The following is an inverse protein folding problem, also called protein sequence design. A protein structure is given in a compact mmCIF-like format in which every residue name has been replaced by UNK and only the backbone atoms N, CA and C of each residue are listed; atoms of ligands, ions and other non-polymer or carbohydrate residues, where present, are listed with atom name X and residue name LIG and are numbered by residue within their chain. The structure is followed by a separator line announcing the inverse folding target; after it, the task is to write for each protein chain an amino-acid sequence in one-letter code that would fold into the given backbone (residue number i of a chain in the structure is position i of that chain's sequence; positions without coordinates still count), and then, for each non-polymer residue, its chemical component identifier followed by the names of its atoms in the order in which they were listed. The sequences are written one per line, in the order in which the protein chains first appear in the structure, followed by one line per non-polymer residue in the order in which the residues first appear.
data_IF_141612297043
#
_entry.id   IF_141612297043
#
_cell.length_a   1.000
_cell.length_b   1.000
_cell.length_c   1.000
_cell.angle_alpha   90.00
_cell.angle_beta   90.00
_cell.angle_gamma   90.00
#
_symmetry.space_group_name_H-M   'P 1'
#
loop_
_entity.id
_entity.type
_entity.pdbx_description
1 polymer ?
#
# COMPACT_ATOMS: atom_id res chain seq x y z
N UNK A 1 -12.54 -2.81 3.38
CA UNK A 1 -12.28 -4.06 2.79
C UNK A 1 -12.83 -5.89 3.82
N UNK A 2 -12.91 -5.39 4.78
CA UNK A 2 -12.87 -6.49 5.75
C UNK A 2 -14.32 -7.25 5.80
N UNK A 3 -15.29 -6.07 5.56
CA UNK A 3 -16.45 -6.59 5.19
C UNK A 3 -16.93 -7.08 3.75
N UNK A 4 -16.28 -7.11 3.06
CA UNK A 4 -16.69 -7.79 1.63
C UNK A 4 -15.29 -9.02 1.33
N UNK A 5 -14.84 -9.24 2.01
CA UNK A 5 -14.42 -10.63 2.73
C UNK A 5 -14.87 -11.53 3.35
N UNK A 6 -15.34 -11.18 4.47
CA UNK A 6 -16.45 -11.90 5.15
C UNK A 6 -17.71 -12.14 4.56
N UNK A 7 -18.45 -10.97 3.61
CA UNK A 7 -19.33 -11.66 2.25
C UNK A 7 -19.23 -12.97 1.69
N UNK A 8 -17.94 -12.42 0.97
CA UNK A 8 -17.28 -14.07 0.24
C UNK A 8 -17.06 -15.38 1.63
N UNK A 9 -16.52 -15.16 2.23
CA UNK A 9 -16.65 -16.78 3.20
C UNK A 9 -17.72 -16.49 3.75
N UNK A 10 -18.61 -16.33 4.21
CA UNK A 10 -19.94 -16.25 4.23
C UNK A 10 -20.62 -17.11 3.47
N UNK A 11 -20.54 -16.49 2.09
CA UNK A 11 -21.36 -17.29 1.11
C UNK A 11 -20.71 -18.46 0.58
N UNK A 12 -19.47 -18.68 0.87
CA UNK A 12 -18.55 -19.73 0.53
C UNK A 12 -18.88 -21.02 1.19
N UNK A 13 -18.80 -20.64 2.83
CA UNK A 13 -18.95 -21.44 3.50
C UNK A 13 -20.65 -21.78 3.98
N UNK A 14 -21.38 -21.15 3.46
CA UNK A 14 -23.15 -21.29 3.36
C UNK A 14 -23.16 -22.38 2.27
N UNK A 15 -22.42 -22.33 0.92
CA UNK A 15 -22.83 -23.34 -0.07
C UNK A 15 -21.80 -24.58 0.20
N UNK A 16 -21.13 -24.62 1.24
CA UNK A 16 -20.30 -25.41 1.43
C UNK A 16 -21.16 -26.17 2.71
N UNK A 17 -22.26 -26.10 3.70
CA UNK A 17 -23.34 -26.69 3.93
C UNK A 17 -22.59 -26.30 5.07
N UNK A 18 -21.93 -25.14 5.83
CA UNK A 18 -21.84 -24.71 6.73
C UNK A 18 -22.77 -23.34 7.47
N UNK A 19 -23.71 -23.89 8.87
CA UNK A 19 -24.16 -22.61 9.38
C UNK A 19 -23.53 -21.72 9.75
N UNK A 20 -23.25 -20.36 9.07
CA UNK A 20 -22.65 -19.03 9.48
C UNK A 20 -23.56 -18.27 10.43
N UNK A 21 -23.18 -17.66 11.49
CA UNK A 21 -23.38 -16.64 12.54
C UNK A 21 -22.36 -15.50 12.60
N UNK A 22 -22.65 -14.16 13.06
CA UNK A 22 -22.32 -13.05 12.95
C UNK A 22 -21.64 -13.14 14.42
N UNK A 23 -20.94 -12.46 14.88
CA UNK A 23 -20.42 -12.29 16.36
C UNK A 23 -20.27 -11.07 16.65
N UNK A 24 -19.82 -10.62 17.94
CA UNK A 24 -19.65 -9.18 18.38
C UNK A 24 -18.20 -9.37 18.54
N UNK A 25 -17.63 -10.23 18.98
CA UNK A 25 -16.24 -11.33 20.05
C UNK A 25 -15.80 -11.65 18.65
N UNK A 26 -15.88 -11.87 17.52
CA UNK A 26 -15.04 -12.55 16.55
C UNK A 26 -15.97 -11.93 15.38
N UNK A 27 -15.41 -12.22 14.20
CA UNK A 27 -15.64 -11.62 13.02
C UNK A 27 -16.70 -12.38 12.41
N UNK A 28 -16.90 -13.96 12.06
CA UNK A 28 -17.83 -15.13 11.82
C UNK A 28 -17.92 -16.54 12.96
N UNK A 29 -18.36 -17.04 13.02
CA UNK A 29 -18.69 -18.05 13.21
C UNK A 29 -19.11 -19.37 12.21
N UNK A 30 -18.60 -20.41 12.18
CA UNK A 30 -19.32 -21.32 11.31
C UNK A 30 -19.76 -22.52 12.49
N UNK A 31 -20.42 -23.10 11.96
CA UNK A 31 -21.05 -24.53 12.55
C UNK A 31 -21.19 -25.23 11.11
N UNK A 32 -20.44 -26.89 11.82
CA UNK A 32 -20.81 -27.67 10.97
C UNK A 32 -20.33 -29.22 11.16
N UNK A 33 -21.66 -30.11 11.18
CA UNK A 33 -21.32 -31.49 12.04
C UNK A 33 -21.49 -31.27 13.68
N UNK A 34 -21.81 -30.61 14.31
CA UNK A 34 -21.47 -29.97 15.87
C UNK A 34 -20.31 -29.25 16.25
N UNK A 35 -19.26 -29.38 15.26
CA UNK A 35 -18.14 -28.38 15.77
C UNK A 35 -18.31 -26.99 15.09
N UNK A 36 -17.88 -26.48 15.90
CA UNK A 36 -17.57 -24.41 15.89
C UNK A 36 -16.25 -24.22 15.67
N UNK A 37 -16.41 -23.18 14.66
CA UNK A 37 -15.46 -22.81 14.05
C UNK A 37 -15.25 -21.39 14.25
N UNK A 38 -14.25 -20.57 15.22
CA UNK A 38 -14.97 -19.07 15.35
C UNK A 38 -13.09 -18.28 14.22
N UNK A 39 -14.19 -17.36 13.48
CA UNK A 39 -13.00 -16.77 12.39
C UNK A 39 -12.43 -15.23 13.16
N UNK A 40 -11.58 -15.18 13.36
CA UNK A 40 -10.72 -13.67 13.32
C UNK A 40 -9.90 -13.13 12.15
N UNK A 41 -10.32 -11.97 11.31
CA UNK A 41 -9.50 -11.48 10.37
C UNK A 41 -8.62 -10.19 10.44
N UNK A 42 -7.32 -10.45 10.36
CA UNK A 42 -6.61 -9.50 10.80
C UNK A 42 -5.92 -8.61 9.50
N UNK A 43 -5.74 -7.34 10.04
CA UNK A 43 -4.72 -6.76 8.64
C UNK A 43 -3.74 -6.50 9.17
N UNK A 44 -3.42 -6.23 10.67
CA UNK A 44 -1.85 -5.71 10.96
C UNK A 44 -1.83 -7.14 11.55
N UNK A 45 -1.33 -8.29 11.65
CA UNK A 45 -1.36 -9.01 12.69
C UNK A 45 -0.28 -9.00 13.84
N UNK A 46 -0.56 -9.21 14.82
CA UNK A 46 0.22 -9.26 16.36
C UNK A 46 -0.03 -11.07 17.19
N UNK A 47 1.59 -10.58 17.78
CA UNK A 47 1.19 -12.22 18.49
C UNK A 47 0.30 -12.03 19.69
N UNK A 48 0.57 -11.08 20.10
CA UNK A 48 -0.46 -10.67 21.79
C UNK A 48 -2.09 -10.70 20.99
N UNK A 49 -2.43 -10.26 19.85
CA UNK A 49 -3.59 -10.05 19.44
C UNK A 49 -3.98 -12.01 19.36
N UNK A 50 -2.56 -12.65 18.50
CA UNK A 50 -3.34 -14.24 18.32
C UNK A 50 -3.53 -14.93 19.52
N UNK A 51 -2.41 -14.44 21.33
CA UNK A 51 -2.91 -14.78 22.23
C UNK A 51 -4.27 -14.82 22.94
N UNK A 52 -4.65 -13.20 22.50
CA UNK A 52 -5.84 -13.54 22.80
C UNK A 52 -6.82 -14.12 22.38
N UNK A 53 -6.91 -14.15 21.25
CA UNK A 53 -7.60 -15.07 20.30
C UNK A 53 -7.62 -16.34 20.59
N UNK A 54 -6.41 -17.07 21.04
CA UNK A 54 -6.63 -18.14 21.29
C UNK A 54 -7.45 -18.51 23.02
N UNK A 55 -7.25 -17.24 23.79
CA UNK A 55 -7.67 -17.34 25.35
C UNK A 55 -9.37 -17.54 25.05
N UNK A 56 -9.67 -16.76 24.33
CA UNK A 56 -11.23 -16.05 24.00
C UNK A 56 -12.06 -18.15 23.22
N UNK A 57 -11.24 -18.23 22.77
CA UNK A 57 -11.83 -19.54 21.91
C UNK A 57 -11.88 -20.79 22.88
N UNK A 58 -13.16 -20.98 23.78
CA UNK A 58 -13.09 -21.87 24.82
C UNK A 58 -13.10 -23.35 24.66
N UNK A 59 -14.47 -23.70 23.19
CA UNK A 59 -15.04 -24.55 23.47
C UNK A 59 -15.21 -24.18 21.48
N UNK A 60 -14.23 -24.90 20.64
CA UNK A 60 -14.30 -24.92 19.41
C UNK A 60 -13.11 -24.68 18.44
N UNK A 61 -12.57 -24.56 17.18
CA UNK A 61 -11.16 -24.35 16.17
C UNK A 61 -11.50 -22.87 16.65
N UNK A 62 -10.10 -22.11 16.44
CA UNK A 62 -9.97 -20.80 16.19
C UNK A 62 -9.31 -21.22 14.77
N UNK A 63 -9.87 -19.86 13.97
CA UNK A 63 -9.89 -19.91 12.16
C UNK A 63 -8.86 -18.33 12.62
N UNK A 64 -7.57 -17.97 12.10
CA UNK A 64 -6.91 -16.87 11.85
C UNK A 64 -6.57 -16.46 10.85
N UNK A 65 -7.27 -15.19 10.52
CA UNK A 65 -6.90 -15.33 8.87
C UNK A 65 -6.26 -13.48 8.52
N UNK A 66 -5.03 -14.08 7.79
CA UNK A 66 -4.20 -13.05 7.89
C UNK A 66 -4.52 -12.35 6.17
N UNK A 67 -4.77 -10.96 6.31
CA UNK A 67 -4.76 -9.99 4.77
C UNK A 67 -3.78 -9.55 4.28
N UNK A 68 -2.51 -9.78 5.24
CA UNK A 68 -1.33 -9.18 5.22
C UNK A 68 -0.22 -10.12 5.22
N UNK A 69 0.55 -10.09 4.36
CA UNK A 69 1.82 -10.69 4.57
C UNK A 69 2.74 -10.85 5.73
N UNK A 70 2.88 -11.68 5.85
CA UNK A 70 3.59 -12.20 7.58
C UNK A 70 5.28 -13.22 7.34
N UNK A 71 5.69 -12.94 8.42
CA UNK A 71 7.18 -13.61 8.16
C UNK A 71 6.77 -14.93 8.24
N UNK A 72 7.26 -15.63 8.17
CA UNK A 72 7.43 -17.00 8.33
C UNK A 72 7.60 -17.32 10.18
N UNK A 73 8.35 -16.90 10.48
CA UNK A 73 8.55 -16.82 11.95
C UNK A 73 7.37 -16.38 12.87
N UNK A 74 6.35 -15.70 12.00
CA UNK A 74 4.70 -15.28 12.85
C UNK A 74 4.44 -16.50 12.90
N UNK A 75 4.65 -17.02 11.69
CA UNK A 75 3.69 -18.31 11.22
C UNK A 75 3.63 -19.45 12.09
N UNK A 76 5.30 -19.89 12.52
CA UNK A 76 5.38 -20.20 13.14
C UNK A 76 5.31 -20.53 14.48
N UNK A 77 5.32 -18.93 15.44
CA UNK A 77 4.51 -19.05 16.87
C UNK A 77 3.25 -18.96 16.96
N UNK A 78 2.43 -18.66 15.49
CA UNK A 78 1.16 -18.83 15.96
C UNK A 78 0.56 -20.36 16.20
N UNK A 79 1.33 -21.27 14.84
CA UNK A 79 1.25 -22.49 14.87
C UNK A 79 1.34 -23.12 16.58
N UNK A 80 2.70 -22.44 16.97
CA UNK A 80 2.72 -23.29 18.68
C UNK A 80 1.76 -22.75 19.31
N UNK A 81 1.66 -21.31 19.33
CA UNK A 81 -0.08 -21.16 20.31
C UNK A 81 -1.12 -21.59 20.07
N UNK A 82 -1.04 -22.82 18.87
CA UNK A 82 -2.37 -24.02 18.39
C UNK A 82 -3.49 -23.05 17.76
N UNK A 83 -3.50 -22.27 17.33
CA UNK A 83 -4.49 -21.54 16.31
C UNK A 83 -3.86 -21.44 14.76
N UNK A 84 -5.04 -21.84 14.02
CA UNK A 84 -5.12 -22.39 12.69
C UNK A 84 -5.02 -20.88 12.13
N UNK A 85 -4.04 -21.00 11.17
CA UNK A 85 -3.64 -19.84 10.51
C UNK A 85 -3.83 -19.78 9.21
N UNK A 86 -4.94 -19.00 8.49
CA UNK A 86 -4.59 -19.12 6.91
C UNK A 86 -3.89 -17.27 6.11
N UNK A 87 -2.98 -17.58 5.51
CA UNK A 87 -2.47 -16.80 5.07
C UNK A 87 -3.40 -16.63 3.72
N UNK A 88 -2.90 -15.25 3.20
CA UNK A 88 -3.46 -14.67 1.88
C UNK A 88 -3.83 -15.57 0.72
N UNK A 89 -2.41 -16.59 1.15
CA UNK A 89 -2.25 -17.78 -0.51
C UNK A 89 -3.44 -18.94 -0.26
N UNK A 90 -3.51 -19.34 0.98
CA UNK A 90 -4.48 -20.25 1.59
C UNK A 90 -6.13 -19.81 1.35
N UNK A 91 -6.38 -18.71 1.75
CA UNK A 91 -7.67 -18.15 1.28
C UNK A 91 -7.73 -17.77 0.02
N UNK A 92 -7.18 -17.90 -0.84
CA UNK A 92 -7.05 -17.64 -2.38
C UNK A 92 -7.05 -19.12 -2.75
N UNK A 93 -6.68 -19.87 -2.36
CA UNK A 93 -6.95 -21.28 -2.38
C UNK A 93 -7.95 -21.89 -2.06
N UNK A 94 -8.52 -21.84 -0.68
CA UNK A 94 -9.85 -22.59 -0.70
C UNK A 94 -11.23 -21.86 -1.32
N UNK A 95 -10.93 -20.81 -1.96
CA UNK A 95 -11.88 -19.49 -2.37
C UNK A 95 -11.67 -20.25 -3.46
N UNK A 96 -10.87 -20.51 -4.51
CA UNK A 96 -10.75 -21.13 -5.62
C UNK A 96 -11.19 -22.56 -5.80
N UNK A 97 -10.99 -23.30 -4.87
CA UNK A 97 -11.44 -25.12 -4.77
C UNK A 97 -12.80 -24.84 -4.62
N UNK A 98 -13.66 -24.31 -3.73
CA UNK A 98 -15.30 -23.44 -3.49
C UNK A 98 -15.64 -23.13 -4.69
N UNK A 99 -14.93 -22.27 -5.42
CA UNK A 99 -15.51 -21.60 -7.01
C UNK A 99 -15.87 -23.00 -8.25
N UNK A 100 -14.89 -23.89 -7.98
CA UNK A 100 -14.91 -25.03 -8.46
C UNK A 100 -15.79 -26.31 -8.68
N UNK A 101 -15.76 -26.18 -7.05
CA UNK A 101 -16.92 -27.08 -6.48
C UNK A 101 -18.07 -26.65 -6.85
N UNK A 102 -18.67 -25.37 -6.91
CA UNK A 102 -19.84 -24.62 -7.11
C UNK A 102 -20.11 -24.89 -8.70
N UNK A 103 -18.79 -24.54 -9.48
CA UNK A 103 -19.39 -24.94 -10.53
C UNK A 103 -19.52 -26.69 -11.13
N UNK A 104 -19.09 -28.03 -10.61
CA UNK A 104 -18.90 -29.06 -10.64
C UNK A 104 -20.17 -29.75 -9.85
N UNK A 105 -21.25 -29.00 -9.22
CA UNK A 105 -21.98 -29.36 -7.86
C UNK A 105 -21.73 -30.59 -6.92
N UNK A 106 -20.25 -29.85 -6.58
CA UNK A 106 -19.70 -30.97 -5.64
C UNK A 106 -19.40 -30.44 -4.15
N UNK A 107 -20.25 -29.03 -3.71
CA UNK A 107 -19.56 -28.24 -2.89
C UNK A 107 -20.22 -28.84 -1.77
N UNK A 108 -21.56 -29.30 -1.36
CA UNK A 108 -21.08 -30.25 0.05
C UNK A 108 -20.50 -31.04 0.51
N UNK A 109 -19.64 -31.71 -0.24
CA UNK A 109 -18.63 -32.94 0.04
C UNK A 109 -17.24 -32.03 0.46
N UNK A 110 -16.86 -30.62 0.65
CA UNK A 110 -16.14 -29.92 0.17
C UNK A 110 -15.87 -29.40 1.91
N UNK A 111 -14.45 -30.08 2.08
CA UNK A 111 -14.20 -29.68 3.52
C UNK A 111 -13.02 -28.25 3.46
N UNK A 112 -13.70 -27.46 3.78
CA UNK A 112 -13.20 -26.08 3.64
C UNK A 112 -11.54 -25.89 5.21
N UNK A 113 -12.50 -26.96 6.53
CA UNK A 113 -11.61 -26.66 7.35
C UNK A 113 -10.69 -27.60 7.65
N UNK A 114 -10.09 -28.67 6.70
CA UNK A 114 -9.54 -29.61 7.14
C UNK A 114 -7.70 -29.59 7.53
N UNK A 115 -7.51 -29.51 8.28
CA UNK A 115 -5.98 -29.44 8.54
C UNK A 115 -4.90 -30.35 8.54
N UNK A 116 -4.72 -31.22 7.24
CA UNK A 116 -3.51 -31.78 6.71
C UNK A 116 -3.04 -31.50 5.80
N UNK A 117 -1.93 -30.25 5.79
CA UNK A 117 -0.86 -30.22 5.33
C UNK A 117 -0.11 -29.72 6.32
N UNK A 118 0.46 -30.62 6.98
CA UNK A 118 2.11 -30.71 7.19
C UNK A 118 2.95 -30.76 6.50
N UNK A 119 3.68 -29.61 6.25
CA UNK A 119 4.93 -29.45 5.65
C UNK A 119 5.79 -30.85 5.71
N UNK A 120 5.55 -31.77 4.93
CA UNK A 120 6.80 -32.92 4.28
C UNK A 120 7.53 -31.66 4.09
N UNK A 121 8.96 -32.22 4.13
CA UNK A 121 9.98 -31.40 2.83
C UNK A 121 9.86 -32.05 1.55
N UNK A 122 9.62 -31.21 0.60
CA UNK A 122 9.37 -31.52 -1.01
C UNK A 122 10.81 -32.06 -0.99
N UNK A 123 10.94 -33.54 -0.75
CA UNK A 123 11.95 -34.66 -1.91
C UNK A 123 11.10 -35.27 -2.93
N UNK A 124 11.53 -35.18 -3.86
CA UNK A 124 11.35 -36.71 -5.31
C UNK A 124 9.93 -37.22 -5.43
N UNK A 125 8.79 -36.12 -5.95
CA UNK A 125 7.55 -37.04 -6.81
C UNK A 125 7.47 -36.28 -7.70
N UNK A 126 6.93 -34.74 -7.74
CA UNK A 126 6.53 -33.66 -8.84
C UNK A 126 7.16 -33.82 -9.58
N UNK A 127 8.19 -34.32 -10.01
CA UNK A 127 9.30 -34.12 -11.44
C UNK A 127 9.58 -35.19 -11.75
N UNK A 128 8.73 -36.42 -11.32
CA UNK A 128 8.04 -37.83 -12.16
C UNK A 128 6.91 -37.81 -12.72
N UNK A 129 5.56 -36.97 -12.08
CA UNK A 129 4.88 -36.92 -12.71
C UNK A 129 4.57 -35.89 -13.85
N UNK A 130 5.59 -35.03 -13.58
CA UNK A 130 5.96 -34.03 -15.23
C UNK A 130 6.63 -34.69 -15.82
N UNK A 131 7.49 -35.79 -15.63
CA UNK A 131 8.30 -35.99 -16.49
C UNK A 131 7.61 -37.41 -17.46
N UNK A 132 6.50 -38.08 -17.02
CA UNK A 132 5.64 -39.49 -17.10
C UNK A 132 4.43 -38.13 -18.43
N UNK A 133 3.91 -37.05 -17.66
CA UNK A 133 2.80 -36.28 -18.88
C UNK A 133 3.67 -35.42 -19.96
N UNK A 134 4.76 -35.15 -19.94
CA UNK A 134 5.84 -34.94 -20.74
C UNK A 134 6.27 -35.81 -21.65
N UNK A 135 6.48 -37.28 -21.40
CA UNK A 135 6.75 -38.44 -21.98
C UNK A 135 5.26 -38.65 -22.86
N UNK A 136 4.12 -38.97 -22.11
CA UNK A 136 2.92 -39.14 -22.45
C UNK A 136 2.31 -38.02 -24.02
N UNK A 137 3.00 -36.64 -23.82
CA UNK A 137 2.58 -35.62 -25.40
C UNK A 137 3.50 -36.31 -26.55
N UNK A 138 5.11 -36.29 -25.80
CA UNK A 138 5.91 -36.42 -27.02
C UNK A 138 6.15 -38.09 -27.02
N UNK A 139 5.09 -38.61 -27.89
CA UNK A 139 5.23 -40.17 -28.20
C UNK A 139 6.72 -40.67 -28.64
N UNK A 140 8.00 -40.51 -27.94
CA UNK A 140 9.19 -41.71 -28.42
C UNK A 140 8.94 -43.01 -27.77
N UNK A 141 8.71 -44.18 -27.79
CA UNK A 141 9.01 -45.23 -27.39
C UNK A 141 10.28 -45.85 -27.67
N UNK A 142 10.83 -46.75 -26.18
CA UNK A 142 11.45 -47.63 -26.26
C UNK A 142 12.23 -47.88 -25.05
N UNK A 143 12.23 -49.00 -24.75
CA UNK A 143 12.70 -49.78 -23.86
C UNK A 143 14.35 -49.95 -24.11
N UNK A 144 14.95 -51.09 -23.30
CA UNK A 144 15.89 -50.37 -22.68
C UNK A 144 17.14 -50.99 -23.03
N UNK A 145 18.76 -50.98 -22.91
CA UNK A 145 19.86 -51.64 -22.48
C UNK A 145 20.91 -51.58 -22.92
N UNK A 146 22.03 -51.64 -22.10
CA UNK A 146 23.17 -51.48 -22.40
C UNK A 146 24.62 -50.67 -22.74
N UNK A 147 25.32 -51.07 -21.79
CA UNK A 147 26.87 -50.46 -21.39
C UNK A 147 27.42 -49.26 -22.05
N UNK A 148 28.30 -48.62 -20.92
CA UNK A 148 29.20 -48.59 -19.86
C UNK A 148 30.69 -48.30 -21.11
N UNK A 149 31.21 -47.16 -21.77
CA UNK A 149 32.91 -47.18 -21.55
C UNK A 149 33.62 -46.11 -22.46
N UNK A 150 33.95 -45.03 -22.03
CA UNK A 150 35.14 -44.53 -22.39
C UNK A 150 35.22 -43.62 -23.79
N UNK A 151 35.30 -42.53 -23.59
CA UNK A 151 36.43 -41.90 -24.24
C UNK A 151 36.77 -40.25 -23.30
N UNK A 152 37.98 -39.89 -23.34
CA UNK A 152 38.85 -38.83 -22.48
C UNK A 152 38.90 -37.69 -23.29
N UNK A 153 39.36 -36.67 -23.14
CA UNK A 153 40.21 -35.84 -23.71
C UNK A 153 39.23 -34.57 -23.88
N UNK A 154 38.89 -33.46 -23.56
CA UNK A 154 39.77 -31.86 -24.53
C UNK A 154 39.32 -31.02 -23.54
N UNK A 155 40.35 -30.11 -22.95
CA UNK A 155 40.59 -29.11 -22.52
C UNK A 155 40.52 -28.55 -23.32
N UNK A 156 39.43 -27.09 -22.62
CA UNK A 156 39.83 -25.93 -22.47
C UNK A 156 38.91 -24.73 -22.57
N UNK A 157 38.90 -23.91 -22.00
CA UNK A 157 38.14 -22.21 -22.49
C UNK A 157 36.82 -22.40 -21.51
N UNK A 158 37.03 -21.78 -20.56
CA UNK A 158 36.04 -20.39 -19.53
C UNK A 158 36.13 -19.51 -19.65
N UNK A 159 35.63 -18.15 -20.11
CA UNK A 159 35.21 -16.83 -20.17
C UNK A 159 34.54 -16.52 -18.69
N UNK A 160 35.64 -16.07 -17.67
CA UNK A 160 34.95 -15.23 -16.22
C UNK A 160 33.42 -14.50 -16.50
N UNK A 161 32.42 -14.63 -16.00
CA UNK A 161 31.58 -13.95 -15.47
C UNK A 161 32.10 -13.09 -15.08
N UNK A 162 31.21 -11.17 -15.44
CA UNK A 162 31.75 -10.16 -14.50
C UNK A 162 30.50 -10.03 -12.87
N UNK A 163 31.56 -9.77 -11.98
CA UNK A 163 30.97 -9.85 -11.11
C UNK A 163 29.92 -8.39 -11.07
N UNK A 164 29.09 -7.95 -10.78
CA UNK A 164 27.97 -7.25 -10.33
C UNK A 164 27.69 -6.83 -9.00
N UNK A 165 28.36 -6.17 -8.26
CA UNK A 165 28.50 -5.09 -7.38
C UNK A 165 26.87 -4.51 -7.12
N UNK A 166 26.16 -5.56 -6.61
CA UNK A 166 24.81 -4.48 -6.07
C UNK A 166 24.35 -3.30 -4.76
N UNK A 167 24.80 -1.79 -5.34
CA UNK A 167 24.84 -1.21 -4.53
C UNK A 167 22.89 -1.02 -4.61
N UNK A 168 22.57 -0.86 -4.02
CA UNK A 168 21.13 -0.43 -3.41
C UNK A 168 20.85 -1.07 -2.19
N UNK A 169 20.71 -0.33 -0.93
CA UNK A 169 20.14 -1.48 0.12
C UNK A 169 18.65 0.13 0.11
N UNK A 170 17.57 -0.60 0.76
CA UNK A 170 16.29 -0.17 0.33
C UNK A 170 16.34 0.56 1.63
N UNK A 171 16.01 1.95 1.59
CA UNK A 171 15.86 2.58 2.69
C UNK A 171 15.10 2.51 4.16
N UNK A 172 15.57 2.53 5.26
CA UNK A 172 14.90 2.27 6.30
C UNK A 172 14.36 3.07 6.78
N UNK A 173 12.88 2.91 6.66
CA UNK A 173 11.56 3.96 7.28
C UNK A 173 11.82 4.29 8.68
N UNK A 174 12.04 5.15 9.23
CA UNK A 174 11.97 5.38 10.74
C UNK A 174 10.49 5.93 11.09
N UNK A 175 10.04 5.64 11.60
CA UNK A 175 8.73 6.04 12.22
C UNK A 175 9.50 6.82 13.59
N UNK A 176 9.19 8.07 13.59
CA UNK A 176 9.11 8.87 14.65
C UNK A 176 8.11 9.13 15.74
N UNK A 177 8.22 8.68 16.44
CA UNK A 177 7.33 8.95 18.08
C UNK A 177 8.06 9.60 18.80
N UNK A 178 7.44 10.93 19.80
CA UNK A 178 8.24 11.41 20.30
C UNK A 178 8.01 10.79 22.05
N UNK A 179 9.07 10.46 22.29
CA UNK A 179 9.87 10.23 23.33
C UNK A 179 8.77 10.66 25.13
N UNK A 180 8.00 10.61 25.55
CA UNK A 180 7.56 11.11 26.57
C UNK A 180 8.29 10.86 28.18
N UNK A 181 8.62 12.18 28.26
CA UNK A 181 10.08 12.97 29.40
C UNK A 181 9.68 12.11 30.62
N UNK A 182 10.35 10.49 30.82
CA UNK A 182 10.88 10.18 32.61
C UNK A 182 11.46 10.42 33.08
N UNK A 183 11.80 11.08 33.94
CA UNK A 183 12.63 10.82 35.42
C UNK A 183 14.44 11.38 35.06
N UNK A 184 14.75 12.41 35.78
CA UNK A 184 15.82 12.62 36.68
C UNK A 184 16.45 11.85 37.27
N UNK A 185 17.91 11.54 36.83
CA UNK A 185 19.09 11.00 37.12
C UNK A 185 20.17 11.79 37.34
N UNK A 186 20.16 11.88 39.23
CA UNK A 186 21.21 13.01 39.51
C UNK A 186 22.64 12.78 39.35
N UNK A 187 23.61 13.38 38.65
CA UNK A 187 24.90 13.23 39.28
C UNK A 187 25.57 13.50 40.15
N UNK A 188 26.56 13.11 40.92
CA UNK A 188 27.30 13.44 41.94
C UNK A 188 28.45 14.62 42.71
N UNK A 189 28.25 15.26 43.69
CA UNK A 189 29.19 15.97 44.01
C UNK A 189 30.20 16.12 44.00
N UNK A 190 31.55 16.27 43.50
CA UNK A 190 32.77 17.20 43.73
C UNK A 190 33.20 17.59 44.71
N UNK A 191 33.96 17.12 45.80
CA UNK A 191 34.14 17.77 47.00
C UNK A 191 35.66 18.58 46.51
N UNK A 192 35.78 19.79 47.12
CA UNK A 192 36.91 20.94 47.66
C UNK A 192 36.44 21.59 48.66
N UNK A 193 37.26 21.32 49.83
CA UNK A 193 37.94 22.18 51.34
C UNK A 193 39.06 22.68 51.26
N UNK A 194 39.63 23.07 51.27
CA UNK A 194 39.70 24.64 51.59
C UNK A 194 41.00 25.64 51.80
N UNK A 195 41.00 26.79 51.77
CA UNK A 195 42.13 27.41 52.78
C UNK A 195 41.53 28.74 53.08
N UNK A 196 41.86 29.04 54.20
CA UNK A 196 41.26 30.46 55.01
C UNK A 196 42.23 31.39 55.12
N UNK A 197 41.87 32.77 54.61
CA UNK A 197 42.28 33.82 56.01
C UNK A 197 41.41 34.88 56.29
N UNK A 198 41.67 36.02 57.19
CA UNK A 198 40.84 36.22 58.15
C UNK A 198 40.66 37.51 57.54
N UNK A 199 39.05 38.20 58.39
CA UNK A 199 37.99 39.47 58.55
C UNK A 199 38.92 40.40 59.28
N UNK A 200 38.67 42.06 59.32
CA UNK A 200 37.25 42.29 59.67
C UNK A 200 36.54 43.22 59.80
N UNK A 201 35.57 43.41 59.33
CA UNK A 201 34.25 44.09 60.08
C UNK A 201 34.17 45.70 59.48
N UNK A 202 33.03 45.99 59.03
CA UNK A 202 31.97 46.85 59.57
C UNK A 202 30.70 46.72 59.34
N UNK A 203 29.25 46.56 60.20
CA UNK A 203 27.98 45.99 60.00
C UNK A 203 26.96 47.34 59.41
N UNK A 204 25.41 47.27 59.48
CA UNK A 204 24.68 46.88 58.62
C UNK A 204 23.59 48.24 58.46
N UNK A 205 22.48 46.93 57.22
CA UNK A 205 21.63 47.08 57.37
C UNK A 205 20.68 47.23 56.03
N UNK A 206 19.28 46.69 56.15
CA UNK A 206 18.31 46.62 55.41
C UNK A 206 18.02 45.66 53.86
N UNK A 207 17.59 44.49 54.03
CA UNK A 207 16.70 43.47 53.42
C UNK A 207 15.40 44.70 52.30
N UNK A 208 15.94 44.01 51.34
CA UNK A 208 14.24 44.10 50.49
C UNK A 208 13.92 43.50 48.96
N UNK A 209 13.50 42.42 49.34
CA UNK A 209 14.05 41.20 48.46
C UNK A 209 13.56 41.82 46.98
N UNK A 210 14.27 41.58 45.75
CA UNK A 210 14.39 41.07 44.40
C UNK A 210 13.52 39.92 43.89
N UNK A 211 12.68 39.17 43.83
CA UNK A 211 12.08 38.26 43.29
C UNK A 211 12.72 38.08 42.12
N UNK A 212 13.61 37.36 41.87
CA UNK A 212 13.98 36.89 40.26
C UNK A 212 12.99 36.52 39.51
N UNK A 213 12.75 36.97 38.56
CA UNK A 213 11.71 36.93 37.55
C UNK A 213 12.28 36.16 36.81
N UNK A 214 11.77 34.54 36.65
CA UNK A 214 12.12 33.95 35.80
C UNK A 214 11.91 34.42 34.42
N UNK A 215 13.52 34.45 33.18
CA UNK A 215 12.93 34.39 32.14
C UNK A 215 12.22 33.48 31.37
N UNK A 216 11.45 33.98 30.83
CA UNK A 216 10.36 33.13 29.79
C UNK A 216 11.06 32.09 29.64
N UNK A 217 11.06 30.95 29.48
CA UNK A 217 12.15 29.55 28.96
C UNK A 217 11.49 30.04 27.41
N UNK A 218 12.33 30.13 26.19
CA UNK A 218 12.40 30.41 24.96
C UNK A 218 11.84 29.37 24.79
N UNK A 219 10.77 28.98 24.00
CA UNK A 219 10.45 27.52 23.17
C UNK A 219 11.52 27.23 22.33
N UNK A 220 11.84 25.90 22.51
CA UNK A 220 13.04 25.05 21.72
C UNK A 220 12.39 25.15 20.49
N UNK A 221 13.23 26.05 19.62
CA UNK A 221 12.88 25.63 18.21
C UNK A 221 13.35 24.27 17.32
N UNK A 222 11.93 24.14 17.45
CA UNK A 222 11.37 22.51 16.98
C UNK A 222 12.43 22.30 15.41
N UNK A 223 13.42 22.03 15.62
CA UNK A 223 13.88 22.08 14.04
C UNK A 223 13.34 21.26 12.36
N UNK A 224 13.24 21.94 11.90
CA UNK A 224 12.38 21.32 10.88
C UNK A 224 13.33 20.86 9.88
N UNK A 225 12.50 19.55 9.38
CA UNK A 225 12.57 18.18 8.93
C UNK A 225 12.87 18.21 7.46
N UNK A 226 13.87 17.30 6.88
CA UNK A 226 13.96 17.55 4.99
C UNK A 226 14.31 16.22 5.04
N UNK A 227 13.07 16.20 4.05
CA UNK A 227 12.49 14.94 3.11
C UNK A 227 13.34 14.64 1.89
N UNK A 228 13.82 13.72 1.56
CA UNK A 228 14.50 13.75 0.19
C UNK A 228 13.20 12.93 -0.64
N UNK A 229 11.95 13.85 -0.94
CA UNK A 229 11.05 13.24 -1.50
C UNK A 229 10.43 14.38 -2.53
N UNK A 230 9.70 14.03 -3.16
CA UNK A 230 9.09 14.38 -4.56
C UNK A 230 7.91 15.10 -4.09
N UNK A 231 8.07 16.56 -3.98
CA UNK A 231 6.60 17.00 -3.56
C UNK A 231 6.72 18.83 -3.54
N UNK A 232 5.88 19.26 -3.15
CA UNK A 232 5.72 20.87 -3.34
C UNK A 232 5.40 20.92 -1.99
N UNK A 233 6.08 22.49 -1.24
CA UNK A 233 6.10 22.92 -0.17
C UNK A 233 4.99 22.71 0.66
N UNK A 234 5.72 22.32 2.26
CA UNK A 234 4.11 22.52 2.69
C UNK A 234 3.94 24.17 2.94
N UNK A 235 3.39 24.94 3.26
CA UNK A 235 3.26 26.21 3.32
C UNK A 235 1.35 26.42 4.35
N UNK A 236 1.48 25.36 4.32
CA UNK A 236 -0.16 25.43 5.30
C UNK A 236 0.48 24.84 6.77
N UNK A 237 0.48 25.90 8.00
CA UNK A 237 0.84 25.30 9.05
C UNK A 237 -0.69 24.70 9.60
N UNK A 238 -0.47 23.77 10.59
CA UNK A 238 -1.84 23.42 10.72
C UNK A 238 -2.45 24.01 11.78
N UNK A 239 -2.50 25.05 12.56
CA UNK A 239 -3.27 26.19 12.54
C UNK A 239 -4.05 26.93 11.78
N UNK A 240 -3.48 26.99 10.71
CA UNK A 240 -4.37 27.16 9.70
C UNK A 240 -4.98 26.18 9.26
N UNK A 241 -4.75 24.81 9.08
CA UNK A 241 -5.30 24.10 8.54
C UNK A 241 -6.48 23.90 9.00
N UNK A 242 -6.39 23.87 10.40
CA UNK A 242 -7.47 24.03 11.62
C UNK A 242 -8.83 24.81 11.17
N UNK A 243 -8.36 26.17 10.92
CA UNK A 243 -9.15 27.38 10.11
C UNK A 243 -10.09 27.27 9.03
N UNK A 244 -9.05 26.52 7.89
CA UNK A 244 -9.43 26.51 6.43
C UNK A 244 -10.67 25.20 6.92
N UNK A 245 -10.93 24.28 7.98
CA UNK A 245 -11.79 23.13 8.32
C UNK A 245 -12.58 23.22 9.20
N UNK A 246 -12.56 24.54 9.84
CA UNK A 246 -13.57 24.78 10.98
C UNK A 246 -15.05 25.56 9.85
N UNK A 247 -14.92 25.27 8.61
CA UNK A 247 -16.74 25.54 7.86
C UNK A 247 -17.29 24.10 7.72
N UNK A 248 -16.08 23.56 7.59
CA UNK A 248 -16.59 21.54 7.04
C UNK A 248 -16.43 20.79 7.99
N UNK A 249 -16.09 20.79 9.27
CA UNK A 249 -16.25 19.84 10.52
C UNK A 249 -16.91 20.90 11.39
N UNK A 250 -17.33 20.00 12.58
CA UNK A 250 -17.61 20.57 13.84
C UNK A 250 -16.48 19.60 14.92
N UNK A 251 -15.83 20.58 15.95
CA UNK A 251 -14.97 19.90 16.90
C UNK A 251 -13.93 18.79 16.56
N UNK A 252 -13.32 20.14 15.69
CA UNK A 252 -11.83 19.37 15.52
C UNK A 252 -10.80 18.92 16.38
N UNK A 253 -10.63 18.06 16.61
CA UNK A 253 -9.55 17.46 17.75
C UNK A 253 -8.04 16.86 17.41
N UNK A 254 -8.04 16.68 15.88
CA UNK A 254 -6.89 16.06 15.27
C UNK A 254 -6.56 16.08 14.13
N UNK A 255 -5.12 16.78 13.67
CA UNK A 255 -5.00 17.37 12.14
C UNK A 255 -3.26 16.15 12.04
N UNK A 256 -3.33 15.75 10.62
CA UNK A 256 -2.19 14.78 10.44
C UNK A 256 -2.09 15.79 8.78
N UNK A 257 -0.73 15.25 9.04
CA UNK A 257 0.01 15.72 7.66
C UNK A 257 0.71 14.55 6.60
N UNK A 258 -0.50 13.89 5.59
CA UNK A 258 -0.41 13.15 4.65
C UNK A 258 0.64 13.26 3.50
N UNK A 259 1.28 12.52 3.48
CA UNK A 259 2.08 12.55 1.81
C UNK A 259 1.43 11.66 0.82
N UNK A 260 0.67 11.93 0.28
CA UNK A 260 -0.16 10.94 -1.02
C UNK A 260 0.78 10.99 -2.30
N UNK A 261 1.05 9.95 -2.50
CA UNK A 261 1.46 9.57 -4.19
C UNK A 261 -0.04 9.61 -5.16
N UNK A 262 0.71 10.64 -6.04
CA UNK A 262 0.07 11.11 -7.47
C UNK A 262 0.98 10.95 -8.52
N UNK A 263 0.63 10.36 -9.81
CA UNK A 263 0.92 10.85 -10.60
C UNK A 263 0.65 11.63 -11.80
N UNK A 264 1.75 12.57 -11.49
CA UNK A 264 1.78 13.90 -12.71
C UNK A 264 1.73 13.47 -14.22
N UNK A 265 1.10 13.64 -14.83
CA UNK A 265 1.17 13.54 -16.50
C UNK A 265 0.68 15.05 -16.96
N UNK A 266 1.63 14.76 -18.48
CA UNK A 266 1.67 15.77 -19.17
C UNK A 266 1.64 15.16 -20.69
N UNK A 267 0.87 15.44 -21.56
CA UNK A 267 0.64 14.97 -22.78
C UNK A 267 0.66 15.59 -24.20
N UNK A 268 1.04 15.32 -25.22
CA UNK A 268 0.87 16.04 -26.50
C UNK A 268 1.08 14.89 -27.35
N UNK A 269 0.00 14.88 -28.58
CA UNK A 269 -0.40 14.68 -30.17
C UNK A 269 -0.71 15.83 -30.72
N UNK A 270 0.03 15.09 -32.19
CA UNK A 270 -0.22 16.10 -33.57
C UNK A 270 -0.27 14.84 -34.04
N UNK A 271 -0.94 14.30 -34.99
CA UNK A 271 -1.39 13.60 -36.09
C UNK A 271 -2.46 13.61 -37.00
N UNK A 272 -1.64 13.40 -38.46
CA UNK A 272 -1.91 13.75 -39.46
C UNK A 272 -2.43 12.40 -40.16
N UNK A 273 -3.52 12.32 -40.49
CA UNK A 273 -4.33 10.72 -41.20
C UNK A 273 -4.40 11.26 -42.45
N UNK A 274 -4.52 10.62 -43.76
CA UNK A 274 -4.52 11.17 -45.28
C UNK A 274 -5.71 9.62 -45.28
N UNK A 275 -6.85 10.64 -45.83
CA UNK A 275 -7.76 9.22 -46.40
C UNK A 275 -8.24 9.75 -47.58
N UNK A 276 -8.03 8.87 -48.84
CA UNK A 276 -8.20 9.62 -50.24
C UNK A 276 -7.89 10.90 -50.23
N UNK A 277 -8.88 12.00 -50.84
CA UNK A 277 -8.32 13.26 -50.51
C UNK A 277 -8.53 14.31 -49.56
N UNK A 278 -8.91 13.89 -48.51
CA UNK A 278 -9.11 14.17 -46.87
C UNK A 278 -7.96 13.99 -46.00
N UNK A 279 -7.09 15.25 -45.28
CA UNK A 279 -6.12 15.02 -44.15
C UNK A 279 -7.25 15.55 -42.78
N UNK A 280 -7.02 14.58 -41.99
CA UNK A 280 -7.81 14.47 -40.49
C UNK A 280 -6.41 14.59 -39.82
N UNK A 281 -6.61 15.83 -39.22
CA UNK A 281 -5.64 16.19 -38.25
C UNK A 281 -5.90 15.90 -36.68
N UNK A 282 -5.69 15.31 -35.97
CA UNK A 282 -5.99 14.85 -34.63
C UNK A 282 -4.65 15.24 -33.88
N UNK A 283 -5.03 16.84 -33.08
CA UNK A 283 -3.94 17.20 -32.03
C UNK A 283 -4.54 18.11 -31.06
N UNK A 284 -3.94 17.81 -30.04
CA UNK A 284 -4.61 17.88 -28.42
C UNK A 284 -2.89 17.95 -28.01
N UNK A 285 -2.93 18.75 -26.38
CA UNK A 285 -2.50 18.49 -25.50
C UNK A 285 -3.31 18.47 -24.00
N UNK A 286 -2.86 18.18 -22.81
CA UNK A 286 -3.18 18.20 -21.94
C UNK A 286 -2.35 17.90 -20.62
N UNK A 287 -2.75 18.02 -19.38
CA UNK A 287 -2.03 18.21 -18.04
C UNK A 287 -2.78 17.49 -17.01
N UNK A 288 -2.22 16.82 -16.02
CA UNK A 288 -3.10 15.83 -15.15
C UNK A 288 -2.71 15.23 -13.97
N UNK A 289 -3.40 14.71 -12.57
CA UNK A 289 -2.83 13.95 -11.71
C UNK A 289 -3.71 12.73 -11.20
N UNK A 290 -3.32 11.54 -11.43
CA UNK A 290 -3.83 10.71 -10.87
C UNK A 290 -3.43 10.19 -9.77
N UNK A 291 -4.51 10.14 -8.89
CA UNK A 291 -4.44 9.40 -7.60
C UNK A 291 -3.40 8.02 -7.39
N UNK A 292 -2.11 7.97 -6.80
CA UNK A 292 -1.77 6.41 -7.05
C UNK A 292 -2.19 5.65 -5.95
N UNK A 293 -3.03 5.80 -4.94
CA UNK A 293 -3.56 4.76 -3.98
C UNK A 293 -4.90 4.32 -4.94
N UNK A 294 -5.90 5.41 -5.56
CA UNK A 294 -7.08 5.13 -5.95
C UNK A 294 -7.71 5.16 -7.09
N UNK A 295 -6.75 5.84 -8.04
CA UNK A 295 -6.38 5.95 -9.88
C UNK A 295 -7.45 6.82 -10.17
N UNK A 296 -8.12 7.58 -8.91
CA UNK A 296 -9.15 8.84 -9.71
C UNK A 296 -8.21 10.10 -9.99
N UNK A 297 -8.73 10.40 -10.77
CA UNK A 297 -8.15 11.97 -11.65
C UNK A 297 -8.69 13.03 -11.08
N UNK A 298 -7.82 13.83 -10.86
CA UNK A 298 -7.50 15.13 -9.96
C UNK A 298 -7.38 16.40 -10.81
N UNK A 299 -8.10 17.74 -10.57
CA UNK A 299 -7.56 18.38 -10.79
C UNK A 299 -6.93 19.61 -10.07
N UNK A 300 -5.33 19.56 -9.63
CA UNK A 300 -4.75 20.34 -8.78
C UNK A 300 -3.49 21.19 -9.73
N UNK A 301 -3.72 22.57 -8.98
CA UNK A 301 -2.39 23.24 -9.30
C UNK A 301 -1.35 23.43 -8.29
N UNK A 302 -0.24 22.08 -8.40
CA UNK A 302 0.81 22.02 -7.79
C UNK A 302 2.24 22.95 -8.55
N UNK A 303 2.56 23.90 -7.16
CA UNK A 303 3.52 24.95 -7.58
C UNK A 303 4.78 24.30 -6.79
N UNK A 304 5.78 24.36 -7.64
CA UNK A 304 7.14 24.16 -7.39
C UNK A 304 7.47 22.88 -6.36
N UNK A 305 7.34 22.08 -7.34
CA UNK A 305 7.73 20.43 -6.46
C UNK A 305 9.05 20.30 -6.78
N UNK A 306 9.46 19.81 -5.96
CA UNK A 306 10.91 20.06 -5.50
C UNK A 306 11.51 18.47 -5.43
N UNK A 307 12.66 18.29 -5.14
CA UNK A 307 12.75 16.98 -4.74
C UNK A 307 12.78 16.36 -3.58
N UNK A 308 13.39 17.67 -2.76
CA UNK A 308 13.33 17.45 -0.91
C UNK A 308 11.82 18.29 -0.22
N UNK A 309 11.74 17.84 0.37
CA UNK A 309 10.58 18.64 1.01
C UNK A 309 10.69 18.89 2.49
N UNK A 310 10.69 20.44 2.75
CA UNK A 310 10.90 20.61 4.55
C UNK A 310 9.48 20.45 5.47
N UNK A 311 9.41 19.16 6.06
CA UNK A 311 8.75 19.34 6.75
C UNK A 311 8.59 19.38 8.29
N UNK A 312 7.53 20.50 8.53
CA UNK A 312 7.26 20.96 9.99
C UNK A 312 7.30 20.07 11.33
N UNK A 313 7.38 19.93 12.36
CA UNK A 313 8.05 19.01 13.80
C UNK A 313 6.48 18.69 13.96
N UNK A 314 5.89 18.07 13.00
CA UNK A 314 4.13 17.35 13.39
C UNK A 314 4.11 16.26 12.76
N UNK A 315 3.46 15.22 13.58
CA UNK A 315 2.85 13.96 13.30
C UNK A 315 3.16 14.04 11.49
N UNK A 316 3.27 13.05 10.76
CA UNK A 316 3.20 12.88 9.42
C UNK A 316 3.17 11.48 9.00
N UNK A 317 2.49 11.31 7.94
CA UNK A 317 2.58 9.98 7.26
C UNK A 317 2.60 10.32 5.87
N UNK A 318 3.38 8.92 4.87
CA UNK A 318 3.73 8.83 3.65
C UNK A 318 3.49 7.54 3.23
N UNK A 319 2.48 7.73 2.15
CA UNK A 319 1.50 7.11 1.53
C UNK A 319 2.60 6.26 0.51
N UNK A 320 2.31 5.26 0.50
CA UNK A 320 2.71 4.13 -0.44
C UNK A 320 2.18 4.44 -1.60
N UNK A 321 2.65 4.35 -3.12
CA UNK A 321 1.73 4.23 -4.13
C UNK A 321 0.96 2.74 -4.56
N UNK A 322 0.20 2.68 -4.72
CA UNK A 322 -0.58 1.39 -4.93
C UNK A 322 -0.67 0.92 -6.34
N UNK A 323 -0.48 1.85 -7.17
CA UNK A 323 -0.70 1.73 -8.74
C UNK A 323 0.96 2.12 -9.56
N UNK A 324 1.43 1.59 -10.15
CA UNK A 324 2.54 1.52 -10.75
C UNK A 324 3.00 2.59 -11.85
N UNK A 325 4.15 2.84 -12.61
CA UNK A 325 4.07 3.93 -13.36
C UNK A 325 3.31 2.88 -15.09
N UNK A 326 3.70 1.75 -14.94
CA UNK A 326 3.54 1.33 -16.17
C UNK A 326 1.75 0.75 -16.36
N UNK A 327 1.65 0.59 -15.22
CA UNK A 327 -0.02 0.36 -15.24
C UNK A 327 -0.29 1.98 -15.61
N UNK A 328 0.09 2.98 -14.77
CA UNK A 328 -1.13 4.24 -14.86
C UNK A 328 -0.70 4.56 -16.38
N UNK A 329 1.07 4.74 -16.72
CA UNK A 329 0.88 5.09 -18.09
C UNK A 329 0.19 4.28 -19.17
N UNK A 330 0.09 3.06 -19.32
CA UNK A 330 -0.85 2.18 -20.26
C UNK A 330 -2.30 2.66 -19.99
N UNK A 331 -3.08 2.72 -18.55
CA UNK A 331 -4.28 3.41 -18.58
C UNK A 331 -4.61 4.99 -18.93
N UNK A 332 -3.80 5.63 -19.00
CA UNK A 332 -3.80 7.39 -19.00
C UNK A 332 -3.30 7.07 -20.98
N UNK A 333 -2.61 6.20 -21.75
CA UNK A 333 -2.75 6.08 -22.97
C UNK A 333 -3.93 5.81 -23.85
N UNK A 334 -4.30 4.52 -22.96
CA UNK A 334 -6.00 4.14 -23.20
C UNK A 334 -6.86 5.28 -23.40
N UNK A 335 -6.82 5.51 -22.41
CA UNK A 335 -8.00 6.99 -21.90
C UNK A 335 -7.59 8.32 -23.28
N UNK A 336 -6.57 8.95 -23.65
CA UNK A 336 -6.22 9.91 -24.26
C UNK A 336 -6.56 8.91 -25.48
N UNK A 337 -6.23 7.82 -26.05
CA UNK A 337 -6.51 7.11 -27.62
C UNK A 337 -8.07 7.15 -27.50
N UNK A 338 -8.98 6.73 -26.33
CA UNK A 338 -9.98 6.84 -26.91
C UNK A 338 -10.84 8.17 -27.11
N UNK A 339 -10.14 9.21 -26.02
CA UNK A 339 -10.52 10.43 -26.21
C UNK A 339 -10.60 10.56 -27.44
N UNK A 340 -9.29 11.05 -27.94
CA UNK A 340 -8.94 11.11 -29.68
C UNK A 340 -9.41 10.48 -30.77
N UNK A 341 -9.98 10.04 -30.50
CA UNK A 341 -10.72 8.58 -31.55
C UNK A 341 -11.58 9.67 -32.06
N UNK A 342 -11.71 9.60 -33.52
CA UNK A 342 -12.94 10.92 -34.52
C UNK A 342 -13.77 9.42 -35.27
N UNK A 343 -14.78 9.30 -35.40
CA UNK A 343 -15.31 8.60 -36.23
C UNK A 343 -16.26 9.56 -37.64
N UNK A 344 -15.72 9.35 -38.29
CA UNK A 344 -16.18 10.22 -40.00
C UNK A 344 -17.00 9.36 -40.85
N UNK A 345 -17.87 10.15 -41.12
CA UNK A 345 -18.79 9.17 -42.44
C UNK A 345 -18.11 10.13 -43.57
N UNK A 346 -17.71 8.99 -44.77
CA UNK A 346 -17.77 9.46 -45.72
C UNK A 346 -18.73 9.67 -47.23
N UNK A 347 -19.35 10.59 -47.68
CA UNK A 347 -20.11 9.71 -48.61
C UNK A 347 -19.25 10.37 -50.13
N UNK A 348 -19.60 9.47 -51.09
CA UNK A 348 -19.11 9.02 -52.35
C UNK A 348 -20.09 8.76 -53.14
N UNK A 349 -20.35 9.65 -54.57
CA UNK A 349 -21.55 9.40 -55.59
C UNK A 349 -20.69 8.31 -55.99
N UNK A 350 -21.34 7.68 -56.83
CA UNK A 350 -21.14 6.37 -58.00
C UNK A 350 -22.46 6.54 -59.13
N UNK A 351 -22.40 7.12 -59.91
CA UNK A 351 -23.81 7.23 -60.82
C UNK A 351 -24.82 7.66 -60.34
N UNK A 352 -25.84 7.03 -60.22
CA UNK A 352 -27.19 7.27 -59.23
C UNK A 352 -27.33 7.22 -58.00
N UNK A 353 -26.48 6.43 -57.75
CA UNK A 353 -26.33 5.46 -56.18
C UNK A 353 -24.86 6.53 -54.66
N UNK A 354 -25.59 6.95 -54.23
CA UNK A 354 -24.51 7.49 -52.52
C UNK A 354 -24.04 6.59 -52.15
N UNK A 355 -23.13 6.15 -51.84
CA UNK A 355 -22.14 5.13 -50.88
C UNK A 355 -21.61 5.90 -50.07
N UNK A 356 -22.63 5.87 -48.46
CA UNK A 356 -21.56 6.21 -47.29
C UNK A 356 -20.90 5.06 -46.47
N UNK A 357 -20.01 5.87 -46.20
CA UNK A 357 -18.69 4.53 -45.71
C UNK A 357 -18.10 5.33 -44.08
N UNK A 358 -18.05 4.53 -43.20
CA UNK A 358 -17.88 5.45 -41.70
C UNK A 358 -16.64 4.51 -41.49
N UNK A 359 -15.93 5.30 -41.18
CA UNK A 359 -14.56 5.40 -40.55
C UNK A 359 -13.74 5.95 -39.32
N UNK A 360 -13.47 5.13 -38.71
CA UNK A 360 -12.66 5.42 -37.16
C UNK A 360 -11.30 5.83 -37.19
N UNK A 361 -10.90 6.93 -36.65
CA UNK A 361 -9.60 7.54 -36.92
C UNK A 361 -9.05 7.34 -35.62
N UNK A 362 -7.74 6.97 -35.01
CA UNK A 362 -7.82 6.78 -34.10
C UNK A 362 -6.30 7.33 -33.55
N UNK A 363 -5.57 7.95 -32.91
CA UNK A 363 -3.28 8.17 -32.74
C UNK A 363 -3.76 6.47 -32.35
N UNK A 364 -2.15 6.35 -32.58
CA UNK A 364 -1.01 5.26 -32.12
C UNK A 364 -0.95 5.81 -30.69
N UNK A 365 -0.34 4.83 -29.69
CA UNK A 365 0.61 5.07 -28.75
C UNK A 365 1.86 5.70 -29.07
N UNK A 366 2.30 5.29 -30.24
CA UNK A 366 3.58 5.87 -30.44
C UNK A 366 3.62 7.24 -30.67
N UNK A 367 2.42 7.82 -30.92
CA UNK A 367 2.03 9.33 -31.98
C UNK A 367 1.71 10.00 -30.66
N UNK A 368 1.48 9.52 -29.37
CA UNK A 368 1.66 10.36 -28.32
C UNK A 368 3.14 10.48 -27.34
N UNK A 369 3.03 11.49 -27.25
CA UNK A 369 3.78 11.92 -26.12
C UNK A 369 3.76 12.15 -25.00
N UNK A 370 3.96 11.08 -23.62
CA UNK A 370 3.18 11.08 -22.57
C UNK A 370 4.30 11.07 -21.35
N UNK A 371 4.65 12.00 -20.45
CA UNK A 371 5.29 11.98 -19.58
C UNK A 371 4.79 11.78 -18.14
N UNK A 372 4.96 10.52 -17.65
CA UNK A 372 4.55 10.51 -16.05
C UNK A 372 5.36 10.53 -15.00
N UNK A 373 5.32 10.99 -13.68
CA UNK A 373 6.09 11.75 -12.84
C UNK A 373 5.55 10.91 -11.67
N UNK A 374 6.17 10.34 -10.36
CA UNK A 374 5.64 10.33 -9.40
C UNK A 374 6.15 11.56 -8.15
N UNK A 375 4.63 11.90 -7.63
CA UNK A 375 4.75 13.78 -6.92
C UNK A 375 3.73 12.98 -5.82
N UNK A 376 4.25 13.51 -4.67
CA UNK A 376 3.75 13.37 -3.70
C UNK A 376 3.43 14.61 -3.02
N UNK A 377 1.46 14.43 -2.90
CA UNK A 377 1.19 15.93 -2.40
C UNK A 377 1.50 15.80 -0.73
N UNK A 378 1.70 16.54 -0.33
CA UNK A 378 1.39 17.03 1.28
C UNK A 378 -0.05 17.41 1.28
N UNK A 379 -0.89 17.11 1.89
CA UNK A 379 -2.30 17.22 2.51
C UNK A 379 -2.63 16.92 3.67
N UNK A 380 -3.31 17.85 4.49
CA UNK A 380 -3.63 18.07 5.99
C UNK A 380 -4.78 17.00 6.27
N UNK A 381 -5.05 16.22 7.39
CA UNK A 381 -6.49 15.28 6.94
C UNK A 381 -6.66 15.71 8.79
N UNK A 382 -7.72 16.56 8.62
CA UNK A 382 -8.11 17.67 9.65
C UNK A 382 -9.45 16.26 10.58
N UNK A 383 -9.52 15.78 11.24
CA UNK A 383 -10.54 15.11 11.93
C UNK A 383 -11.22 15.73 12.76
N UNK A 384 -12.93 15.76 12.51
CA UNK A 384 -14.18 16.07 13.62
C UNK A 384 -14.40 14.86 14.06
N UNK A 385 -15.30 15.54 14.65
CA UNK A 385 -16.20 14.34 15.71
C UNK A 385 -16.91 13.43 14.85
N UNK A 386 -17.28 13.62 13.53
CA UNK A 386 -18.24 12.49 12.88
C UNK A 386 -17.74 12.73 11.33
N UNK A 387 -16.97 13.47 11.42
CA UNK A 387 -16.23 13.63 9.33
C UNK A 387 -14.41 14.50 9.61
N UNK A 388 -13.80 14.03 8.50
CA UNK A 388 -12.49 14.60 8.22
C UNK A 388 -12.73 15.43 6.96
N UNK A 389 -11.85 16.18 6.97
CA UNK A 389 -11.74 17.43 6.06
C UNK A 389 -9.82 17.01 5.38
N UNK A 390 -9.81 17.04 4.29
CA UNK A 390 -8.43 16.94 3.36
C UNK A 390 -8.21 18.29 3.12
N UNK A 391 -7.39 18.68 3.21
CA UNK A 391 -6.72 20.11 2.89
C UNK A 391 -5.23 19.85 2.23
N UNK A 392 -5.01 20.60 0.87
CA UNK A 392 -3.96 20.86 0.28
C UNK A 392 -3.13 21.52 0.96
N UNK A 393 -2.11 21.00 1.59
CA UNK A 393 -1.04 21.61 2.14
C UNK A 393 -0.29 22.29 1.91
N UNK A 394 0.04 22.51 0.62
CA UNK A 394 1.11 23.43 -0.67
C UNK A 394 -0.05 24.79 -1.21
N UNK A 395 -1.27 24.25 -1.42
CA UNK A 395 -2.15 25.77 -1.84
C UNK A 395 -3.43 26.17 -0.93
N UNK A 396 -3.69 25.12 0.16
CA UNK A 396 -4.51 25.42 1.03
C UNK A 396 -5.92 25.27 0.66
N UNK A 397 -6.12 24.47 -0.55
CA UNK A 397 -7.84 24.13 -1.04
C UNK A 397 -7.67 22.79 -0.55
N UNK A 398 -9.38 23.02 0.01
CA UNK A 398 -9.93 21.60 0.35
C UNK A 398 -10.33 20.91 -0.74
N UNK A 399 -9.57 19.75 -0.80
CA UNK A 399 -9.62 18.24 -1.38
C UNK A 399 -11.50 18.32 -1.87
N UNK A 400 -11.89 17.64 -2.83
CA UNK A 400 -13.24 17.33 -3.14
C UNK A 400 -13.70 15.68 -3.01
N UNK A 401 -12.77 14.97 -3.60
CA UNK A 401 -12.48 13.71 -3.14
C UNK A 401 -11.70 12.74 -2.44
N UNK A 402 -12.18 11.95 -1.39
CA UNK A 402 -10.87 11.67 -0.58
C UNK A 402 -9.64 11.12 -1.07
N UNK A 403 -8.50 11.33 -0.70
CA UNK A 403 -6.88 10.97 -1.06
C UNK A 403 -7.05 9.58 -0.35
N UNK A 404 -7.98 9.29 -0.11
CA UNK A 404 -7.52 7.51 0.57
C UNK A 404 -9.13 7.06 0.48
N UNK A 405 -8.65 5.77 0.61
CA UNK A 405 -10.03 4.44 0.46
C UNK A 405 -10.28 4.26 2.34
N UNK A 406 -9.54 4.96 2.41
CA UNK A 406 -9.57 4.30 4.40
C UNK A 406 -10.99 4.90 4.78
N UNK A 407 -11.93 3.76 4.27
CA UNK A 407 -13.44 4.17 5.32
C UNK A 407 -13.27 4.73 6.44
N UNK A 408 -12.82 5.34 6.58
CA UNK A 408 -13.23 6.29 7.89
C UNK A 408 -15.06 6.11 8.65
N UNK A 409 -15.16 5.04 8.99
CA UNK A 409 -16.56 4.55 9.88
C UNK A 409 -17.06 5.48 10.97
N UNK A 410 -18.36 5.96 10.28
CA UNK A 410 -19.00 7.03 10.78
C UNK A 410 -19.99 6.91 12.17
#
# INVERSE_FOLDING_TARGET
MKQKLVRILRDIFTSAGYDMSDSFRYDLIAEKDGTKTFFKLSYNPDLDDIRDFKSQVVEGQGLYILASDVSESFLLNARDIGVNVWTRDDVATRIGRAILADMEGTTNELELLDVLCAKKPASSSVDEVAKEAINAIFGTGSSPHVDEKVLDESLASRPQRPVIVPDDAPMEVRYYRPRAAAEVELAPEGSYVSEAFEEPEAKPEMELSHETLAAPATPAIEEPIVMSLHSPPVNISVDKAYSLAAPHIRGANTAILKFVPFWMYDYSLNVEHRYRSKIIDISGDGSGYVNALNGNQEKMNLQNVQKTVTVPNVEYDVKMPVTTEDETTKKLLDDIIEEYTRDLRFDDTKGDAIISEHKRFKPAASDINLSVELVYVPVWEVKGQRNSVEINASSGEVLRNPVDDDVEFV
#
